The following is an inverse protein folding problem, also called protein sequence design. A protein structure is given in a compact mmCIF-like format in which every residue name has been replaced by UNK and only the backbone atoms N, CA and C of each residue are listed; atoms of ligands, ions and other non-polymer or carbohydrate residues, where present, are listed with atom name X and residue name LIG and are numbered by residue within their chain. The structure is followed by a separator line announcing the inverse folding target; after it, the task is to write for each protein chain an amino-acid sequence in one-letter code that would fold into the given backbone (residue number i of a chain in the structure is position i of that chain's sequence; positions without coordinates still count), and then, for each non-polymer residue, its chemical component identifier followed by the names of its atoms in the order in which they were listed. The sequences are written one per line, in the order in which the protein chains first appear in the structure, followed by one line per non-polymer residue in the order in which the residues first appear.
data_IF_433239231246
#
_entry.id   IF_433239231246
#
_cell.length_a   1.000
_cell.length_b   1.000
_cell.length_c   1.000
_cell.angle_alpha   90.00
_cell.angle_beta   90.00
_cell.angle_gamma   90.00
#
_symmetry.space_group_name_H-M   'P 1'
#
loop_
_entity.id
_entity.type
_entity.pdbx_description
1 polymer ?
#
# COMPACT_ATOMS: atom_id res chain seq x y z
N UNK A 1 32.07 -0.92 -14.14
CA UNK A 1 30.70 -1.61 -14.47
C UNK A 1 30.20 -3.60 -14.96
N UNK A 2 29.53 -4.13 -14.51
CA UNK A 2 29.05 -4.95 -14.70
C UNK A 2 28.19 -5.26 -15.94
N UNK A 3 28.45 -6.21 -16.88
CA UNK A 3 27.16 -6.65 -17.46
C UNK A 3 26.97 -7.75 -17.77
N UNK A 4 26.01 -7.77 -17.91
CA UNK A 4 24.96 -9.19 -18.07
C UNK A 4 23.97 -9.52 -16.88
N UNK A 5 23.68 -10.55 -16.85
CA UNK A 5 22.32 -11.33 -16.17
C UNK A 5 23.01 -11.33 -14.92
N UNK A 6 22.55 -10.92 -13.33
CA UNK A 6 22.82 -10.60 -12.33
C UNK A 6 22.20 -11.91 -11.52
N UNK A 7 23.28 -12.87 -11.14
CA UNK A 7 22.90 -14.25 -9.90
C UNK A 7 23.51 -14.31 -8.82
N UNK A 8 22.64 -14.64 -7.86
CA UNK A 8 23.61 -14.54 -6.63
C UNK A 8 24.18 -16.08 -6.14
N UNK A 9 25.20 -16.61 -5.97
CA UNK A 9 25.74 -18.24 -6.24
C UNK A 9 24.86 -18.79 -5.12
N UNK A 10 24.39 -19.85 -5.15
CA UNK A 10 23.70 -20.88 -4.29
C UNK A 10 24.54 -20.91 -3.26
N UNK A 11 25.14 -20.67 -2.94
CA UNK A 11 26.68 -20.57 -2.13
C UNK A 11 26.91 -19.58 -1.28
N UNK A 12 26.33 -18.36 -1.21
CA UNK A 12 26.63 -17.49 -0.92
C UNK A 12 26.15 -17.59 0.49
N UNK A 13 27.33 -17.36 1.44
CA UNK A 13 26.38 -17.40 3.23
C UNK A 13 26.30 -16.11 3.66
N UNK A 14 26.84 -15.15 3.05
CA UNK A 14 26.49 -13.62 3.92
C UNK A 14 26.27 -12.63 2.83
N UNK A 15 25.24 -11.94 3.10
CA UNK A 15 25.08 -10.65 2.09
C UNK A 15 25.04 -9.28 3.11
N UNK A 16 26.24 -8.49 2.85
CA UNK A 16 26.38 -7.46 4.01
C UNK A 16 25.55 -6.01 3.75
N UNK A 17 25.44 -5.22 4.54
CA UNK A 17 24.58 -3.72 4.15
C UNK A 17 26.16 -3.24 2.64
N UNK A 18 25.03 -2.61 1.88
CA UNK A 18 25.77 -1.80 0.39
C UNK A 18 26.25 -2.65 -0.23
N UNK A 19 26.32 -4.21 -0.17
CA UNK A 19 26.83 -5.36 -0.92
C UNK A 19 26.55 -5.09 -2.61
N UNK A 20 25.91 -4.26 -2.64
CA UNK A 20 25.21 -4.03 -4.39
C UNK A 20 24.89 -2.76 -4.69
N UNK A 21 25.04 -1.72 -3.67
CA UNK A 21 24.54 -0.60 -3.75
C UNK A 21 25.47 0.37 -5.11
N UNK A 22 25.26 0.85 -5.94
CA UNK A 22 25.23 1.12 -7.38
C UNK A 22 26.46 0.78 -7.85
N UNK A 23 26.57 -0.44 -8.26
CA UNK A 23 27.63 -1.40 -8.73
C UNK A 23 27.13 -1.74 -10.12
N UNK A 24 26.39 -0.90 -10.54
CA UNK A 24 26.08 -1.20 -11.87
C UNK A 24 24.67 -0.43 -12.92
N UNK A 25 24.64 0.30 -13.90
CA UNK A 25 23.70 0.63 -14.34
C UNK A 25 22.76 -0.07 -15.59
N UNK A 26 23.65 -1.16 -16.09
CA UNK A 26 23.41 -1.84 -16.93
C UNK A 26 23.10 -3.47 -16.72
N UNK A 27 23.09 -3.69 -15.60
CA UNK A 27 22.67 -5.21 -15.09
C UNK A 27 21.33 -5.34 -15.43
N UNK A 28 21.07 -6.68 -16.08
CA UNK A 28 19.53 -6.95 -16.72
C UNK A 28 19.74 -8.50 -15.37
N UNK A 29 18.58 -8.57 -15.62
CA UNK A 29 17.95 -10.09 -15.15
C UNK A 29 17.23 -9.78 -13.35
N UNK A 30 17.11 -10.82 -13.32
CA UNK A 30 16.56 -11.46 -12.29
C UNK A 30 17.43 -11.28 -10.56
N UNK A 31 16.63 -10.46 -9.91
CA UNK A 31 17.46 -10.67 -8.58
C UNK A 31 16.53 -11.51 -7.48
N UNK A 32 17.51 -13.48 -7.14
CA UNK A 32 17.14 -14.28 -6.39
C UNK A 32 17.66 -13.92 -5.83
N UNK A 33 16.82 -14.04 -4.26
CA UNK A 33 17.85 -14.01 -2.87
C UNK A 33 18.10 -15.48 -2.32
N UNK A 34 19.54 -15.19 -1.79
CA UNK A 34 19.78 -17.13 -1.34
C UNK A 34 19.13 -17.90 -0.30
N UNK A 35 18.40 -18.73 -0.77
CA UNK A 35 17.77 -19.61 1.00
C UNK A 35 18.07 -19.74 2.31
N UNK A 36 19.53 -19.07 2.75
CA UNK A 36 19.54 -18.80 4.03
C UNK A 36 19.62 -18.07 4.33
N UNK A 37 18.59 -16.68 3.61
CA UNK A 37 18.63 -15.28 4.09
C UNK A 37 17.31 -15.28 4.99
N UNK A 38 17.59 -14.42 6.22
CA UNK A 38 15.91 -14.07 6.81
C UNK A 38 15.68 -12.49 6.65
N UNK A 39 16.52 -11.61 6.63
CA UNK A 39 16.59 -10.52 6.45
C UNK A 39 17.42 -9.88 5.13
N UNK A 40 16.83 -9.13 4.24
CA UNK A 40 17.43 -8.53 2.92
C UNK A 40 18.37 -6.92 3.67
N UNK A 41 19.85 -7.12 3.59
CA UNK A 41 20.21 -6.08 4.44
C UNK A 41 19.98 -4.66 4.11
N UNK A 42 20.15 -3.72 4.47
CA UNK A 42 20.25 -2.30 4.50
C UNK A 42 21.21 -2.15 3.18
N UNK A 43 20.04 -1.10 1.98
CA UNK A 43 20.83 -0.55 0.54
C UNK A 43 21.24 -1.72 -0.22
N UNK A 44 21.35 -3.02 0.36
CA UNK A 44 21.72 -4.14 -0.59
C UNK A 44 22.05 -4.03 -1.86
N UNK A 45 20.74 -3.55 -2.39
CA UNK A 45 20.59 -3.89 -3.81
C UNK A 45 19.73 -2.11 -4.34
N UNK A 46 20.39 -0.87 -3.62
CA UNK A 46 19.94 0.24 -4.12
C UNK A 46 20.50 1.03 -5.17
N UNK A 47 19.55 1.52 -5.74
CA UNK A 47 19.77 1.93 -7.02
C UNK A 47 20.62 1.30 -8.31
N UNK A 48 20.55 0.07 -8.34
CA UNK A 48 21.57 -0.69 -9.66
C UNK A 48 21.12 -1.17 -10.70
N UNK A 49 19.53 -0.99 -11.23
CA UNK A 49 19.12 -1.98 -12.62
C UNK A 49 18.35 -0.53 -13.29
N UNK A 50 19.01 -0.18 -13.94
CA UNK A 50 18.40 0.81 -14.94
C UNK A 50 17.46 0.02 -16.31
N UNK A 51 17.59 -1.28 -16.32
CA UNK A 51 16.89 -1.86 -17.09
C UNK A 51 15.43 -2.60 -16.82
N UNK A 52 14.93 -2.32 -15.61
CA UNK A 52 14.36 -3.24 -15.33
C UNK A 52 14.54 -4.80 -14.75
N UNK A 53 14.14 -5.07 -13.33
CA UNK A 53 14.24 -6.42 -12.79
C UNK A 53 13.11 -6.98 -12.69
N UNK A 54 13.17 -8.79 -12.56
CA UNK A 54 12.00 -8.91 -11.44
C UNK A 54 12.87 -9.64 -10.23
N UNK A 55 12.22 -9.28 -9.16
CA UNK A 55 12.84 -9.73 -7.63
C UNK A 55 11.78 -11.22 -7.67
N UNK A 56 13.12 -11.76 -6.88
CA UNK A 56 12.13 -13.61 -6.32
C UNK A 56 13.12 -13.48 -4.81
N UNK A 57 12.08 -12.77 -3.63
CA UNK A 57 12.52 -13.15 -2.59
C UNK A 57 12.02 -14.19 -2.17
N UNK A 58 12.62 -15.32 -1.49
CA UNK A 58 13.24 -17.19 -1.00
C UNK A 58 12.21 -16.50 0.26
N UNK A 59 11.65 -18.18 0.27
CA UNK A 59 10.85 -18.49 1.74
C UNK A 59 11.94 -18.19 3.18
N UNK A 60 11.28 -17.70 4.17
CA UNK A 60 11.99 -17.47 5.49
C UNK A 60 12.75 -16.34 5.27
N UNK A 61 12.29 -15.06 4.96
CA UNK A 61 12.60 -13.81 4.43
C UNK A 61 11.44 -13.17 5.33
N UNK A 62 11.96 -12.60 6.90
CA UNK A 62 10.87 -11.94 7.61
C UNK A 62 11.04 -10.50 7.32
N UNK A 63 12.02 -9.84 7.26
CA UNK A 63 12.71 -8.70 7.01
C UNK A 63 13.17 -7.60 6.00
N UNK A 64 12.59 -6.86 4.78
CA UNK A 64 13.14 -5.81 4.19
C UNK A 64 13.69 -4.76 5.05
N UNK A 65 15.17 -4.48 4.96
CA UNK A 65 15.72 -3.07 5.55
C UNK A 65 15.99 -1.95 4.52
N UNK A 66 15.84 -0.81 5.92
CA UNK A 66 16.22 0.59 5.30
C UNK A 66 16.61 0.30 3.71
N UNK A 67 16.47 1.15 2.73
CA UNK A 67 16.54 1.80 1.39
C UNK A 67 17.30 0.08 0.51
N UNK A 68 16.74 -1.21 1.14
CA UNK A 68 17.47 -2.29 0.42
C UNK A 68 16.93 -2.10 -0.92
N UNK A 69 15.97 -2.09 -1.69
CA UNK A 69 15.55 -1.89 -3.09
C UNK A 69 15.21 -0.45 -3.55
N UNK A 70 15.96 0.98 -3.08
CA UNK A 70 15.38 1.89 -3.46
C UNK A 70 16.41 2.19 -4.59
N UNK A 71 15.33 3.04 -5.59
CA UNK A 71 15.84 3.06 -6.48
C UNK A 71 15.69 2.18 -7.67
N UNK A 72 15.52 1.26 -7.28
CA UNK A 72 15.41 0.29 -8.58
C UNK A 72 14.01 -0.27 -9.73
N UNK A 73 14.08 -0.66 -10.60
CA UNK A 73 12.89 -0.31 -11.90
C UNK A 73 12.59 -1.91 -12.04
N UNK A 74 11.27 -2.17 -11.39
CA UNK A 74 10.50 -3.61 -11.73
C UNK A 74 10.32 -3.54 -12.89
N UNK A 75 9.97 -4.86 -13.76
CA UNK A 75 9.16 -4.47 -15.45
C UNK A 75 7.64 -5.16 -14.82
N UNK A 76 7.30 -5.59 -13.98
CA UNK A 76 5.66 -6.16 -13.72
C UNK A 76 5.47 -5.47 -11.72
N UNK A 77 4.54 -6.35 -11.84
CA UNK A 77 3.67 -6.05 -9.92
C UNK A 77 4.83 -6.66 -9.54
N UNK A 78 4.86 -6.22 -7.71
CA UNK A 78 5.61 -6.61 -6.85
C UNK A 78 4.96 -7.35 -5.71
N UNK A 79 5.66 -8.70 -5.71
CA UNK A 79 5.24 -9.74 -4.67
C UNK A 79 5.79 -10.31 -3.69
N UNK A 80 5.22 -10.03 -2.65
CA UNK A 80 6.26 -9.97 -1.53
C UNK A 80 5.44 -11.72 -1.40
N UNK A 81 6.64 -12.81 -0.50
CA UNK A 81 6.04 -13.58 -0.20
C UNK A 81 5.71 -13.56 1.04
N UNK A 82 5.35 -14.62 1.76
CA UNK A 82 4.74 -14.72 2.98
C UNK A 82 5.66 -14.91 3.97
N UNK A 83 5.33 -14.31 5.23
CA UNK A 83 6.25 -14.18 5.97
C UNK A 83 7.14 -13.41 6.12
N UNK A 84 7.00 -12.10 5.32
CA UNK A 84 7.65 -11.06 5.01
C UNK A 84 6.69 -10.09 6.71
N UNK A 85 7.49 -9.78 7.69
CA UNK A 85 6.60 -8.80 8.67
C UNK A 85 7.31 -7.31 8.80
N UNK A 86 8.38 -7.12 8.06
CA UNK A 86 8.68 -6.04 8.45
C UNK A 86 9.38 -5.51 7.22
N UNK A 87 9.03 -4.23 6.94
CA UNK A 87 9.05 -3.31 5.12
C UNK A 87 9.77 -1.91 5.84
N UNK A 88 11.19 -1.83 6.22
CA UNK A 88 11.83 -0.92 6.49
C UNK A 88 11.55 0.51 5.87
N UNK A 89 12.35 1.70 6.30
CA UNK A 89 12.34 2.72 5.86
C UNK A 89 13.01 3.08 4.63
N UNK A 90 12.36 3.89 3.38
CA UNK A 90 12.75 4.18 2.15
C UNK A 90 12.60 2.57 1.03
N UNK A 91 12.24 1.22 1.92
CA UNK A 91 13.01 0.23 1.38
C UNK A 91 12.70 -0.42 -0.13
N UNK A 92 11.63 0.56 -0.61
CA UNK A 92 11.19 0.26 -2.04
C UNK A 92 10.87 1.95 -2.84
N UNK A 93 11.50 2.62 -1.87
CA UNK A 93 11.33 4.24 -2.39
C UNK A 93 12.17 4.21 -3.73
N UNK A 94 11.07 5.06 -5.01
CA UNK A 94 11.66 5.47 -6.38
C UNK A 94 11.98 3.94 -7.23
N UNK A 95 11.02 3.11 -6.96
CA UNK A 95 11.59 2.10 -7.17
C UNK A 95 10.80 1.55 -8.90
N UNK A 96 10.13 2.62 -9.12
CA UNK A 96 9.23 2.19 -10.51
C UNK A 96 8.67 1.26 -10.52
N UNK A 97 7.98 0.35 -9.77
CA UNK A 97 7.11 -0.78 -9.69
C UNK A 97 6.08 -0.48 -10.93
N UNK A 98 5.67 -1.46 -12.51
CA UNK A 98 5.43 -1.36 -13.26
C UNK A 98 3.90 -1.97 -13.38
N UNK A 99 2.90 -2.07 -11.77
CA UNK A 99 1.70 -2.60 -11.76
C UNK A 99 1.59 -2.47 -10.37
N UNK A 100 0.90 -3.19 -9.94
CA UNK A 100 0.13 -3.32 -8.53
C UNK A 100 1.14 -4.04 -7.53
N UNK A 101 1.13 -3.58 -6.22
CA UNK A 101 1.66 -4.29 -5.20
C UNK A 101 0.96 -5.32 -4.61
N UNK A 102 1.15 -6.48 -4.03
CA UNK A 102 0.66 -7.19 -3.38
C UNK A 102 1.39 -7.31 -2.48
N UNK A 103 0.75 -7.23 -0.92
CA UNK A 103 1.65 -7.22 0.37
C UNK A 103 1.20 -8.72 1.04
N UNK A 104 1.50 -9.36 1.49
CA UNK A 104 1.20 -10.30 2.39
C UNK A 104 0.86 -10.33 3.80
N UNK A 105 -0.10 -11.28 4.14
CA UNK A 105 -1.11 -10.99 5.20
C UNK A 105 0.11 -10.92 6.70
N UNK A 106 1.09 -11.23 6.35
CA UNK A 106 2.11 -11.59 7.20
C UNK A 106 2.87 -9.98 7.96
N UNK A 107 2.67 -9.16 7.37
CA UNK A 107 2.83 -7.69 7.68
C UNK A 107 2.35 -6.99 8.83
N UNK A 108 3.58 -6.55 9.81
CA UNK A 108 3.09 -5.87 10.54
C UNK A 108 3.29 -4.07 10.67
N UNK A 109 4.77 -3.85 10.09
CA UNK A 109 5.40 -2.91 9.69
C UNK A 109 5.44 -2.45 8.44
N UNK A 110 4.99 -1.23 7.77
CA UNK A 110 5.83 -0.48 7.15
C UNK A 110 6.28 0.74 6.98
N UNK A 111 7.56 0.76 7.41
CA UNK A 111 8.26 2.17 7.62
C UNK A 111 8.07 3.45 6.60
N UNK A 112 9.19 4.69 6.90
CA UNK A 112 8.47 5.95 6.11
C UNK A 112 8.95 5.71 4.84
N UNK A 113 8.65 6.30 3.77
CA UNK A 113 8.24 6.22 2.58
C UNK A 113 8.54 5.13 1.52
N UNK A 114 8.17 3.92 3.09
CA UNK A 114 8.67 2.44 2.36
C UNK A 114 8.43 2.31 0.69
N UNK A 115 6.95 2.70 0.48
CA UNK A 115 6.85 2.71 -0.98
C UNK A 115 6.80 4.39 -1.44
N UNK A 116 7.28 5.12 -1.58
CA UNK A 116 7.59 6.72 -1.78
C UNK A 116 7.64 6.89 -3.23
N UNK A 117 7.11 7.36 -4.12
CA UNK A 117 7.72 7.46 -5.62
C UNK A 117 7.79 6.31 -6.21
N UNK A 118 6.81 5.11 -5.98
CA UNK A 118 7.43 3.68 -6.49
C UNK A 118 5.98 3.11 -7.66
N UNK A 119 5.65 4.43 -8.43
CA UNK A 119 4.91 3.88 -9.76
C UNK A 119 4.07 2.84 -9.23
N UNK A 120 3.49 2.80 -8.27
CA UNK A 120 2.47 1.61 -7.85
C UNK A 120 1.22 2.02 -8.30
N UNK A 121 0.26 1.26 -8.94
CA UNK A 121 -0.71 1.36 -9.61
C UNK A 121 -2.05 0.49 -9.78
N UNK A 122 -3.14 0.95 -9.99
CA UNK A 122 -4.59 -0.61 -9.05
C UNK A 122 -4.66 -0.52 -7.88
N UNK A 123 -5.64 -1.25 -7.38
CA UNK A 123 -6.05 -0.59 -5.98
C UNK A 123 -4.58 -1.26 -4.96
N UNK A 124 -5.13 -0.92 -3.79
CA UNK A 124 -4.13 -0.72 -2.66
C UNK A 124 -4.91 -1.29 -1.26
N UNK A 125 -4.37 -2.86 -1.24
CA UNK A 125 -4.96 -3.43 -0.13
C UNK A 125 -3.61 -3.64 0.99
N UNK A 126 -3.95 -2.78 2.12
CA UNK A 126 -3.53 -2.96 3.63
C UNK A 126 -3.44 -4.29 4.21
N UNK A 127 -2.49 -5.09 4.94
CA UNK A 127 -2.74 -6.01 5.36
C UNK A 127 -3.50 -5.74 7.32
N UNK A 128 -4.75 -7.07 7.49
CA UNK A 128 -4.21 -7.13 8.80
C UNK A 128 -3.03 -6.74 9.26
N UNK A 129 -3.35 -5.87 10.81
CA UNK A 129 -1.58 -6.56 11.34
C UNK A 129 -1.04 -4.74 11.20
N UNK A 130 -1.36 -4.45 10.19
CA UNK A 130 -0.55 -2.97 9.98
C UNK A 130 -1.01 -2.12 10.63
N UNK A 131 -0.76 -1.52 12.02
CA UNK A 131 -1.25 -0.67 13.11
C UNK A 131 -1.30 0.63 12.27
N UNK A 132 -0.37 1.15 11.72
CA UNK A 132 0.23 2.84 11.04
C UNK A 132 0.69 2.62 10.35
N UNK A 133 -0.18 3.50 9.55
CA UNK A 133 0.13 3.88 7.81
C UNK A 133 1.87 5.09 7.80
N UNK A 134 2.63 4.77 7.82
CA UNK A 134 3.61 5.66 8.48
C UNK A 134 4.33 7.11 7.50
N UNK A 135 5.07 7.89 8.00
CA UNK A 135 4.85 8.84 6.87
C UNK A 135 5.69 8.81 5.90
N UNK A 136 4.66 9.78 4.84
CA UNK A 136 4.92 9.27 3.33
C UNK A 136 5.11 7.74 2.78
N UNK A 137 4.55 7.04 3.89
CA UNK A 137 5.13 5.86 3.51
C UNK A 137 4.22 5.38 2.15
N UNK A 138 3.37 6.05 1.65
CA UNK A 138 3.01 5.77 -0.38
C UNK A 138 2.74 6.97 -1.01
N UNK A 139 3.48 8.05 -0.81
CA UNK A 139 3.38 8.75 -1.49
C UNK A 139 3.83 9.08 -2.63
N UNK A 140 3.23 10.06 -3.57
CA UNK A 140 3.54 10.09 -4.87
C UNK A 140 2.94 9.20 -5.83
N UNK A 141 2.54 7.94 -5.32
CA UNK A 141 1.53 6.76 -6.41
C UNK A 141 0.66 7.71 -7.11
N UNK A 142 0.73 8.15 -8.13
CA UNK A 142 -0.79 8.99 -9.12
C UNK A 142 -0.91 7.81 -9.70
N UNK A 143 -0.75 6.40 -9.62
CA UNK A 143 -1.36 5.14 -10.46
C UNK A 143 -2.73 4.29 -9.74
N UNK A 144 -2.09 4.53 -8.12
CA UNK A 144 -3.46 3.77 -7.45
C UNK A 144 -5.02 4.43 -7.41
N UNK A 145 -5.81 3.49 -7.53
CA UNK A 145 -6.67 3.64 -7.82
C UNK A 145 -7.94 3.78 -6.80
N UNK A 146 -7.90 2.82 -6.05
CA UNK A 146 -8.50 2.56 -4.68
C UNK A 146 -7.55 2.16 -3.35
N UNK A 147 -8.28 2.85 -2.57
CA UNK A 147 -7.63 2.70 -1.01
C UNK A 147 -8.50 1.59 0.22
N UNK A 148 -7.91 0.52 0.47
CA UNK A 148 -8.74 -0.09 1.53
C UNK A 148 -7.84 -0.07 2.51
N UNK A 149 -8.28 0.49 4.08
CA UNK A 149 -7.40 0.35 5.07
C UNK A 149 -8.07 -0.44 5.81
N UNK A 150 -7.32 -2.09 6.74
CA UNK A 150 -7.96 -2.74 7.63
C UNK A 150 -8.38 -2.55 8.75
N UNK A 151 -9.11 -3.57 9.66
CA UNK A 151 -9.65 -3.04 10.87
C UNK A 151 -8.58 -2.18 11.98
N UNK A 152 -6.91 -2.82 11.71
CA UNK A 152 -5.88 -3.12 12.53
C UNK A 152 -5.72 -1.54 12.32
N UNK A 153 -5.73 -0.62 11.01
CA UNK A 153 -5.03 0.52 11.23
C UNK A 153 -5.90 1.81 12.13
N UNK A 154 -4.90 2.01 13.09
CA UNK A 154 -5.85 3.27 14.01
C UNK A 154 -4.87 4.61 13.68
N UNK A 155 -3.79 4.72 13.01
CA UNK A 155 -2.94 6.19 12.46
C UNK A 155 -2.49 6.18 11.00
N UNK A 156 -3.03 7.42 10.64
CA UNK A 156 -2.43 7.99 9.19
C UNK A 156 -1.36 8.98 9.63
N UNK A 157 -0.27 8.80 9.42
CA UNK A 157 0.64 9.81 9.45
C UNK A 157 0.86 10.62 8.07
N UNK A 158 1.96 11.50 8.26
CA UNK A 158 1.85 12.91 7.46
C UNK A 158 2.37 12.51 6.13
N UNK A 159 1.86 13.05 5.25
CA UNK A 159 1.54 12.89 3.95
C UNK A 159 1.91 11.42 3.09
N UNK A 160 1.18 10.53 4.43
CA UNK A 160 1.27 8.89 3.59
C UNK A 160 1.09 8.56 2.36
N UNK A 161 -0.05 9.03 1.98
CA UNK A 161 -0.91 9.21 0.60
C UNK A 161 -0.83 10.54 -0.22
N UNK A 162 -0.07 11.52 0.26
CA UNK A 162 0.67 12.77 -0.72
C UNK A 162 0.33 12.57 -2.49
N UNK A 163 -0.28 12.81 -3.03
CA UNK A 163 0.37 13.04 -4.38
C UNK A 163 -0.17 11.54 -4.91
N UNK A 164 -1.17 10.80 -4.49
CA UNK A 164 -1.73 10.16 -5.07
C UNK A 164 -2.94 10.44 -5.61
N UNK A 165 -2.85 10.84 -6.95
CA UNK A 165 -3.95 12.03 -7.59
C UNK A 165 -4.85 10.95 -8.89
N UNK A 166 -4.62 9.77 -8.95
CA UNK A 166 -5.52 8.67 -9.08
C UNK A 166 -6.47 8.19 -8.55
N UNK A 167 -6.36 8.08 -6.78
CA UNK A 167 -7.42 7.54 -6.38
C UNK A 167 -8.62 8.27 -6.02
N UNK A 168 -9.51 6.90 -6.95
CA UNK A 168 -11.25 7.59 -6.64
C UNK A 168 -11.57 7.54 -5.50
N UNK A 169 -11.73 6.15 -5.02
CA UNK A 169 -12.28 5.61 -3.44
C UNK A 169 -11.54 5.52 -2.06
N UNK A 170 -11.67 6.06 -1.30
CA UNK A 170 -10.75 5.88 0.06
C UNK A 170 -11.93 5.28 1.19
N UNK A 171 -11.11 4.22 1.56
CA UNK A 171 -12.11 2.96 2.31
C UNK A 171 -11.79 3.48 3.96
N UNK A 172 -11.82 4.27 4.81
CA UNK A 172 -10.90 4.18 6.31
C UNK A 172 -11.95 3.38 7.22
N UNK A 173 -11.30 2.33 8.11
CA UNK A 173 -12.47 1.44 9.10
C UNK A 173 -12.72 3.13 10.22
N UNK A 174 -13.32 2.00 10.84
CA UNK A 174 -13.64 2.70 12.11
C UNK A 174 -12.94 2.69 13.51
N UNK A 175 -11.52 2.34 13.27
CA UNK A 175 -10.97 2.64 14.29
C UNK A 175 -9.81 3.54 14.31
N UNK A 176 -9.83 4.43 13.12
CA UNK A 176 -8.69 5.68 12.58
C UNK A 176 -8.96 6.18 13.38
N UNK A 177 -8.16 7.09 14.51
CA UNK A 177 -8.21 7.90 15.31
C UNK A 177 -7.30 8.85 14.59
N UNK A 178 -6.55 9.74 13.76
CA UNK A 178 -5.68 10.56 13.45
C UNK A 178 -5.46 10.22 12.12
N UNK A 179 -5.72 11.27 11.30
CA UNK A 179 -4.59 11.56 10.48
C UNK A 179 -3.81 13.07 10.13
N UNK A 180 -2.96 12.34 9.85
CA UNK A 180 -1.69 13.00 9.69
C UNK A 180 -1.56 14.11 8.37
N UNK A 181 -0.76 15.58 8.91
CA UNK A 181 -0.81 16.76 7.91
C UNK A 181 -0.16 16.26 6.46
N UNK A 182 -1.36 16.68 6.10
CA UNK A 182 -1.20 16.34 3.97
C UNK A 182 -1.49 15.27 3.92
N UNK A 183 -1.74 14.13 4.94
CA UNK A 183 -1.67 12.70 4.51
C UNK A 183 -2.71 12.41 3.36
N UNK A 184 -3.32 13.01 2.53
CA UNK A 184 -4.08 12.72 1.35
C UNK A 184 -3.99 14.05 0.40
N UNK A 185 -2.55 15.08 0.95
CA UNK A 185 -2.81 16.52 -0.08
C UNK A 185 -2.18 15.53 -1.65
N UNK A 186 -3.04 16.51 -2.59
CA UNK A 186 -2.82 16.51 -3.94
C UNK A 186 -3.98 15.03 -4.32
N UNK A 187 -4.67 14.52 -3.32
CA UNK A 187 -5.83 13.22 -4.02
C UNK A 187 -7.24 13.96 -4.56
N UNK A 188 -6.52 14.67 -5.82
CA UNK A 188 -7.67 15.45 -6.34
C UNK A 188 -8.67 14.63 -7.22
N UNK A 189 -8.20 13.54 -7.47
CA UNK A 189 -8.83 12.72 -7.84
C UNK A 189 -10.24 11.80 -6.89
N UNK A 190 -10.54 11.76 -5.75
CA UNK A 190 -11.37 11.13 -5.33
C UNK A 190 -12.48 11.70 -5.20
N UNK A 191 -13.39 11.24 -5.76
CA UNK A 191 -15.13 10.96 -5.53
C UNK A 191 -16.08 10.55 -4.62
N UNK A 192 -15.11 9.64 -3.30
CA UNK A 192 -16.09 9.24 -2.70
C UNK A 192 -14.71 8.87 -1.56
N UNK A 193 -14.83 9.23 -0.61
CA UNK A 193 -14.12 9.47 0.78
C UNK A 193 -14.99 8.68 2.05
N UNK A 194 -14.99 7.23 1.83
CA UNK A 194 -15.84 6.37 2.90
C UNK A 194 -15.02 6.73 3.99
N UNK A 195 -15.14 7.07 4.92
CA UNK A 195 -14.95 6.91 6.93
C UNK A 195 -15.72 6.30 8.09
N UNK A 196 -15.41 4.52 8.56
CA UNK A 196 -16.62 4.18 8.96
C UNK A 196 -16.00 4.80 10.74
N UNK A 197 -15.62 5.97 11.17
CA UNK A 197 -15.41 6.24 12.65
C UNK A 197 -16.84 6.35 13.35
N UNK A 198 -17.45 6.48 14.32
CA UNK A 198 -18.41 6.91 14.78
C UNK A 198 -18.14 8.59 15.48
N UNK A 199 -16.92 8.90 15.53
CA UNK A 199 -16.33 10.09 16.12
C UNK A 199 -15.45 10.67 14.62
N UNK A 200 -14.99 11.78 14.06
CA UNK A 200 -14.33 12.05 13.14
C UNK A 200 -12.87 12.34 14.09
N UNK A 201 -11.87 10.87 12.88
CA UNK A 201 -10.62 11.16 13.63
C UNK A 201 -10.07 12.63 13.39
N UNK A 202 -9.22 12.90 14.26
CA UNK A 202 -8.30 14.26 15.10
C UNK A 202 -7.67 14.39 13.88
N UNK A 203 -7.85 15.76 12.93
CA UNK A 203 -6.85 15.81 11.83
C UNK A 203 -5.76 16.56 12.72
N UNK A 204 -4.24 16.73 11.32
CA UNK A 204 -3.39 17.30 11.26
C UNK A 204 -3.43 18.60 10.32
N UNK A 205 -2.42 19.31 9.90
CA UNK A 205 -2.85 20.32 9.69
C UNK A 205 -2.97 19.93 7.57
N UNK A 206 -4.22 20.24 7.32
CA UNK A 206 -4.38 20.44 6.13
C UNK A 206 -3.69 19.03 5.71
N UNK A 207 -4.75 17.96 6.12
CA UNK A 207 -4.83 16.69 5.70
C UNK A 207 -5.00 16.41 4.10
N UNK A 208 -5.90 17.27 3.90
CA UNK A 208 -6.80 16.92 2.31
C UNK A 208 -6.39 18.58 1.63
N UNK A 209 -5.50 19.10 1.46
CA UNK A 209 -4.94 19.81 0.95
C UNK A 209 -5.70 19.49 -0.70
N UNK A 210 -5.77 20.50 -1.50
CA UNK A 210 -5.73 20.36 -3.27
C UNK A 210 -6.74 19.16 -3.11
N UNK A 211 -8.11 18.66 -2.52
CA UNK A 211 -9.04 17.85 -2.64
C UNK A 211 -9.72 18.75 -3.09
N UNK A 212 -10.87 18.31 -4.22
CA UNK A 212 -12.22 19.00 -4.61
C UNK A 212 -12.83 18.63 -3.73
N UNK A 213 -13.50 19.51 -2.75
CA UNK A 213 -14.68 19.01 -2.04
C UNK A 213 -16.15 19.32 -2.93
N UNK A 214 -15.79 20.15 -3.72
CA UNK A 214 -17.01 20.61 -4.15
C UNK A 214 -17.99 19.24 -4.93
N UNK A 215 -16.91 18.30 -5.07
CA UNK A 215 -17.48 16.91 -5.82
C UNK A 215 -16.93 15.51 -4.97
N UNK A 216 -16.11 15.82 -4.16
CA UNK A 216 -16.33 14.38 -3.39
C UNK A 216 -17.25 14.33 -2.58
N UNK A 217 -17.88 13.29 -2.00
CA UNK A 217 -18.57 12.68 -1.54
C UNK A 217 -18.08 11.98 -0.12
N UNK A 218 -18.37 12.70 1.05
CA UNK A 218 -17.56 12.33 2.09
C UNK A 218 -19.10 11.11 2.75
N UNK A 219 -19.12 9.60 2.74
CA UNK A 219 -19.51 9.24 3.29
C UNK A 219 -19.09 8.46 4.85
N UNK A 220 -20.01 8.65 5.57
CA UNK A 220 -19.99 8.60 7.33
C UNK A 220 -21.54 7.54 7.94
N UNK A 221 -21.03 7.01 9.11
CA UNK A 221 -22.09 6.75 9.60
C UNK A 221 -23.43 7.40 10.28
N UNK A 222 -24.84 6.99 9.85
CA UNK A 222 -25.86 8.09 9.95
C UNK A 222 -25.85 8.75 11.39
N UNK A 223 -25.37 8.27 12.27
CA UNK A 223 -25.03 8.68 13.49
C UNK A 223 -24.12 9.88 14.09
N UNK A 224 -23.34 9.87 12.62
CA UNK A 224 -21.74 10.47 12.64
C UNK A 224 -22.32 11.86 12.16
N UNK A 225 -23.11 12.13 11.36
CA UNK A 225 -23.50 13.43 9.76
C UNK A 225 -23.18 14.66 10.95
N UNK A 226 -24.00 14.85 11.50
CA UNK A 226 -23.86 15.37 12.32
C UNK A 226 -22.16 16.38 13.04
N UNK A 227 -21.87 15.15 13.57
CA UNK A 227 -20.39 15.37 13.63
C UNK A 227 -19.13 15.94 13.10
N UNK A 228 -19.42 15.37 11.53
CA UNK A 228 -18.25 15.69 10.35
C UNK A 228 -18.67 16.70 10.22
N UNK A 229 -20.40 17.17 10.04
CA UNK A 229 -20.58 19.18 9.34
C UNK A 229 -19.91 19.78 10.63
N UNK A 230 -19.66 19.33 11.67
CA UNK A 230 -19.48 20.34 12.60
C UNK A 230 -18.03 19.88 13.09
N UNK A 231 -17.50 19.05 12.62
CA UNK A 231 -15.76 18.94 12.91
C UNK A 231 -14.85 19.82 11.85
N UNK A 232 -13.98 20.41 12.36
CA UNK A 232 -12.79 21.57 11.37
C UNK A 232 -12.02 20.45 10.85
N UNK A 233 -11.95 21.04 9.60
CA UNK A 233 -11.39 20.44 8.08
C UNK A 233 -12.20 19.30 7.41
N UNK A 234 -12.84 18.57 8.38
CA UNK A 234 -14.17 17.56 7.95
C UNK A 234 -15.37 18.03 6.89
N UNK A 235 -15.94 19.58 7.57
CA UNK A 235 -16.42 20.34 7.40
C UNK A 235 -16.50 20.82 6.06
N UNK A 236 -15.39 20.80 5.49
CA UNK A 236 -14.72 21.26 3.60
C UNK A 236 -15.88 20.80 3.22
N UNK A 237 -16.19 19.45 3.43
CA UNK A 237 -16.65 18.35 2.02
C UNK A 237 -18.14 18.96 2.41
N UNK A 238 -18.31 19.50 1.13
CA UNK A 238 -20.26 19.63 0.86
C UNK A 238 -20.84 19.02 0.57
N UNK A 239 -20.78 17.85 0.66
CA UNK A 239 -21.54 16.44 0.53
C UNK A 239 -21.09 15.50 1.35
N UNK A 240 -21.81 15.58 2.50
CA UNK A 240 -21.25 14.79 4.01
C UNK A 240 -22.79 13.41 3.98
N UNK A 241 -22.74 12.07 3.53
CA UNK A 241 -23.76 11.89 3.31
C UNK A 241 -24.24 10.14 4.68
N UNK A 242 -24.82 9.75 4.70
CA UNK A 242 -24.98 8.46 5.56
C UNK A 242 -24.16 7.29 4.13
N UNK A 243 -23.42 6.43 5.09
CA UNK A 243 -22.87 4.96 4.13
C UNK A 243 -24.08 4.07 4.45
N UNK A 244 -24.63 3.56 3.14
CA UNK A 244 -25.44 2.66 3.12
C UNK A 244 -24.50 1.42 2.55
N UNK A 245 -24.53 0.09 3.51
CA UNK A 245 -24.11 -1.14 3.35
C UNK A 245 -25.30 -1.41 2.22
N UNK A 246 -24.79 -1.97 1.03
CA UNK A 246 -25.34 -2.32 -0.04
C UNK A 246 -25.43 -3.96 0.64
N UNK A 247 -27.26 -3.93 1.39
CA UNK A 247 -27.61 -5.49 1.72
C UNK A 247 -27.77 -6.18 0.44
N UNK A 248 -26.32 -7.10 0.18
CA UNK A 248 -26.09 -7.94 -0.86
C UNK A 248 -27.12 -9.19 -0.34
N UNK A 249 -28.07 -9.31 -0.60
CA UNK A 249 -28.76 -10.22 -0.03
C UNK A 249 -28.25 -11.67 -0.48
N UNK A 250 -28.27 -12.47 -0.05
CA UNK A 250 -27.39 -13.67 -0.15
C UNK A 250 -28.99 -14.85 -0.78
N UNK A 251 -29.10 -14.09 -1.94
CA UNK A 251 -30.64 -14.77 -2.77
C UNK A 251 -29.60 -14.74 -4.30
N UNK A 252 -28.62 -15.08 -4.67
CA UNK A 252 -28.35 -15.32 -6.17
C UNK A 252 -27.09 -16.37 -6.15
N UNK A 253 -27.26 -17.17 -5.46
CA UNK A 253 -26.02 -17.99 -5.63
C UNK A 253 -26.49 -19.30 -6.03
N UNK A 254 -27.22 -20.03 -6.59
CA UNK A 254 -27.63 -21.02 -7.14
C UNK A 254 -27.73 -21.20 -8.41
N UNK A 255 -26.47 -21.88 -8.91
CA UNK A 255 -26.91 -22.02 -10.24
C UNK A 255 -24.94 -21.77 -10.66
N UNK A 256 -24.12 -22.46 -10.43
CA UNK A 256 -22.60 -22.93 -10.77
C UNK A 256 -22.38 -24.33 -10.85
N UNK A 257 -23.05 -25.09 -12.20
CA UNK A 257 -22.39 -26.31 -12.46
C UNK A 257 -21.72 -26.12 -13.26
N UNK A 258 -20.42 -27.07 -12.78
CA UNK A 258 -19.37 -26.94 -14.01
C UNK A 258 -17.84 -26.47 -13.57
N UNK A 259 -16.93 -26.83 -13.42
CA UNK A 259 -15.67 -26.78 -14.10
C UNK A 259 -15.37 -25.95 -14.32
N UNK A 260 -14.50 -24.62 -13.70
CA UNK A 260 -13.29 -23.90 -13.67
C UNK A 260 -13.18 -23.11 -12.73
N UNK A 261 -12.06 -23.89 -11.88
CA UNK A 261 -11.37 -22.89 -11.16
C UNK A 261 -11.30 -21.23 -11.00
N UNK A 262 -12.29 -20.74 -10.81
CA UNK A 262 -12.46 -19.28 -9.79
C UNK A 262 -12.40 -18.71 -8.74
N UNK A 263 -11.36 -18.13 -7.89
CA UNK A 263 -11.61 -17.71 -6.95
C UNK A 263 -12.82 -16.62 -7.13
N UNK A 264 -13.90 -16.54 -6.09
CA UNK A 264 -14.66 -15.96 -6.16
C UNK A 264 -14.39 -14.83 -5.12
N UNK A 265 -14.08 -13.70 -4.82
CA UNK A 265 -14.21 -12.47 -3.65
C UNK A 265 -15.28 -12.45 -3.41
N UNK A 266 -15.74 -12.31 -2.46
CA UNK A 266 -17.49 -11.99 -1.49
C UNK A 266 -16.86 -11.12 -0.16
N UNK A 267 -17.44 -9.89 -0.20
CA UNK A 267 -17.30 -8.98 0.73
C UNK A 267 -18.17 -9.37 1.75
N UNK A 268 -17.77 -9.60 2.64
CA UNK A 268 -18.85 -9.87 4.28
C UNK A 268 -18.35 -8.82 5.30
N UNK A 269 -19.13 -7.84 5.91
CA UNK A 269 -18.99 -7.08 7.00
C UNK A 269 -17.36 -6.37 7.17
N UNK A 270 -16.51 -6.14 6.27
CA UNK A 270 -15.18 -5.45 6.72
C UNK A 270 -14.15 -6.50 6.27
N UNK A 271 -14.63 -7.84 6.44
CA UNK A 271 -13.50 -8.65 6.11
C UNK A 271 -13.68 -9.59 4.30
N UNK A 272 -12.23 -9.67 3.61
CA UNK A 272 -12.36 -10.40 2.46
C UNK A 272 -11.89 -11.91 2.60
N UNK A 273 -13.19 -12.92 2.09
CA UNK A 273 -13.07 -13.88 2.23
C UNK A 273 -12.75 -14.26 1.16
N UNK A 274 -11.76 -15.04 0.74
CA UNK A 274 -11.26 -15.87 -0.15
C UNK A 274 -11.70 -17.37 -0.30
N UNK A 275 -13.24 -17.68 -1.03
CA UNK A 275 -13.54 -18.70 -0.98
C UNK A 275 -13.14 -19.69 -2.63
N UNK A 276 -12.71 -21.02 -2.05
CA UNK A 276 -11.55 -21.54 -3.14
C UNK A 276 -12.97 -22.38 -3.65
#
# INVERSE_FOLDING_TARGET
SFYGNFTLPASLEYLGDWAFQNCGTDLVGDIITPTFMTSIPPMAFRANFKNGTNLHIVDGVTRIEEDAFSGLRFNSSLYLPDGIEYIGNHAFDNSRIKGELHLPSSIKYIGKAAFASSSISGDLQMPEGVVVIDESAFANNDGLTELYLPQSVNQIQNRAFEGCNSIRNIFINKNVEYIGDGAFERCSGVSTFKCLADTPPVLGSDPFRYMDFDHAILEVPESAIEKYRNAEGWNKFKYITAYHELAVGLSAVTSLNSGASRSTIIRSEGAWEVIS
#
